data_IF_068554903349
#
_entry.id   IF_068554903349
#
_cell.length_a   1.000
_cell.length_b   1.000
_cell.length_c   1.000
_cell.angle_alpha   90.00
_cell.angle_beta   90.00
_cell.angle_gamma   90.00
#
_symmetry.space_group_name_H-M   'P 1'
#
loop_
_entity.id
_entity.type
_entity.pdbx_description
1 polymer ?
#
# COMPACT_ATOMS: atom_id res chain seq x y z
N UNK A 1 -15.66 8.16 -16.10
CA UNK A 1 -15.35 8.96 -15.20
C UNK A 1 -13.85 8.59 -14.88
N UNK A 2 -12.50 9.72 -14.10
CA UNK A 2 -11.57 9.54 -14.12
C UNK A 2 -11.44 8.18 -12.87
N UNK A 3 -10.02 7.46 -13.51
CA UNK A 3 -9.76 6.69 -12.51
C UNK A 3 -9.24 6.70 -10.93
N UNK A 4 -9.01 7.98 -10.74
CA UNK A 4 -9.62 8.51 -9.05
C UNK A 4 -10.70 8.33 -8.60
N UNK A 5 -11.23 8.91 -9.59
CA UNK A 5 -12.62 9.25 -8.71
C UNK A 5 -13.30 7.38 -8.88
N UNK A 6 -12.83 6.62 -9.82
CA UNK A 6 -13.36 5.31 -9.66
C UNK A 6 -12.95 4.77 -8.37
N UNK A 7 -11.11 4.65 -7.94
CA UNK A 7 -10.69 4.11 -6.92
C UNK A 7 -11.42 4.70 -5.96
N UNK A 8 -11.82 6.07 -5.27
CA UNK A 8 -12.60 6.63 -4.18
C UNK A 8 -13.83 6.00 -3.97
N UNK A 9 -14.65 5.96 -5.26
CA UNK A 9 -16.27 5.21 -5.40
C UNK A 9 -15.92 3.70 -4.55
N UNK A 10 -14.75 2.98 -5.23
CA UNK A 10 -14.76 1.49 -4.75
C UNK A 10 -14.40 1.36 -3.36
N UNK A 11 -13.65 2.42 -2.62
CA UNK A 11 -13.46 2.69 -1.45
C UNK A 11 -14.78 3.30 -0.64
N UNK A 12 -15.40 3.87 -0.66
CA UNK A 12 -16.85 3.99 -0.31
C UNK A 12 -17.74 2.80 -0.36
N UNK A 13 -18.28 2.40 -1.85
CA UNK A 13 -18.55 1.15 -1.67
C UNK A 13 -18.40 -0.39 -0.77
N UNK A 14 -17.36 -0.43 -0.87
CA UNK A 14 -16.52 -1.05 -0.31
C UNK A 14 -16.75 -0.95 1.74
N UNK A 15 -16.65 0.37 2.10
CA UNK A 15 -17.17 0.75 3.68
C UNK A 15 -18.55 0.78 3.46
N UNK A 16 -19.25 1.22 2.54
CA UNK A 16 -20.82 0.86 2.94
C UNK A 16 -21.58 -0.74 2.74
N UNK A 17 -20.55 -1.40 2.56
CA UNK A 17 -20.93 -3.03 1.96
C UNK A 17 -20.64 -3.37 3.34
N UNK A 18 -19.39 -3.09 3.80
CA UNK A 18 -19.31 -3.20 5.53
C UNK A 18 -20.39 -2.97 6.49
N UNK A 19 -20.85 -1.82 6.30
CA UNK A 19 -21.85 -1.04 7.13
C UNK A 19 -23.08 -1.74 6.97
N UNK A 20 -23.86 -2.26 5.88
CA UNK A 20 -24.89 -3.05 5.35
C UNK A 20 -24.64 -4.06 5.96
N UNK A 21 -23.67 -4.79 6.08
CA UNK A 21 -23.49 -6.38 6.58
C UNK A 21 -23.01 -6.32 8.26
N UNK A 22 -22.89 -5.44 8.87
CA UNK A 22 -23.33 -5.18 10.48
C UNK A 22 -24.37 -4.86 10.65
N UNK A 23 -25.26 -4.07 9.87
CA UNK A 23 -26.75 -3.71 9.97
C UNK A 23 -27.95 -5.26 9.77
N UNK A 24 -27.57 -5.73 8.47
CA UNK A 24 -28.32 -6.93 8.28
C UNK A 24 -27.72 -7.86 9.40
N UNK A 25 -26.54 -8.22 9.82
CA UNK A 25 -26.30 -9.10 11.19
C UNK A 25 -26.47 -9.13 12.39
N UNK A 26 -27.34 -7.58 12.20
CA UNK A 26 -27.95 -6.95 13.86
C UNK A 26 -29.83 -7.51 13.81
N UNK A 27 -29.91 -7.28 11.93
CA UNK A 27 -31.34 -7.93 12.35
C UNK A 27 -31.64 -9.22 11.69
N UNK A 28 -30.88 -10.17 11.93
CA UNK A 28 -31.44 -11.57 11.75
C UNK A 28 -31.90 -11.62 12.69
N UNK A 29 -31.69 -11.75 13.98
CA UNK A 29 -32.27 -12.28 14.63
C UNK A 29 -32.76 -11.16 16.45
N UNK A 30 -34.43 -11.68 16.10
CA UNK A 30 -35.29 -10.44 16.93
C UNK A 30 -35.90 -11.73 18.33
N UNK A 31 -35.81 -10.45 19.33
CA UNK A 31 -36.59 -11.85 20.49
C UNK A 31 -38.15 -11.85 19.97
N UNK A 32 -38.66 -13.00 20.24
CA UNK A 32 -40.24 -13.11 20.22
C UNK A 32 -41.19 -12.55 20.15
N UNK A 33 -41.71 -11.65 19.36
CA UNK A 33 -43.08 -10.77 18.94
C UNK A 33 -42.05 -9.89 19.11
N UNK A 34 -40.70 -9.12 19.01
CA UNK A 34 -40.05 -7.71 18.38
C UNK A 34 -39.74 -8.04 16.87
N UNK A 35 -39.95 -6.58 15.93
CA UNK A 35 -39.68 -6.60 14.66
C UNK A 35 -38.59 -5.68 15.36
N UNK A 36 -37.45 -6.21 13.97
CA UNK A 36 -36.56 -5.49 13.32
C UNK A 36 -36.82 -3.91 13.53
N UNK A 37 -35.60 -3.38 13.65
CA UNK A 37 -35.60 -1.88 13.45
C UNK A 37 -35.67 -1.52 12.12
N UNK A 38 -34.70 -2.21 11.34
CA UNK A 38 -34.78 -2.49 9.91
C UNK A 38 -35.14 -3.78 9.25
N UNK A 39 -35.53 -3.38 8.20
CA UNK A 39 -35.92 -5.20 7.35
C UNK A 39 -34.83 -5.92 7.07
N UNK A 40 -34.34 -6.85 7.28
CA UNK A 40 -32.89 -7.62 6.57
C UNK A 40 -33.18 -7.69 5.22
N UNK A 41 -33.89 -8.06 4.44
CA UNK A 41 -34.50 -8.15 3.28
C UNK A 41 -34.24 -7.10 2.61
N UNK A 42 -34.64 -5.81 2.90
CA UNK A 42 -34.40 -4.74 2.17
C UNK A 42 -33.01 -4.47 2.13
N UNK A 43 -32.23 -3.99 3.04
CA UNK A 43 -30.43 -4.06 3.39
C UNK A 43 -29.99 -4.96 2.35
N UNK A 44 -30.66 -6.09 2.03
CA UNK A 44 -29.69 -7.33 1.49
C UNK A 44 -29.91 -7.10 0.44
N UNK A 45 -30.85 -6.32 -0.28
CA UNK A 45 -30.89 -6.55 -1.56
C UNK A 45 -30.28 -4.72 -1.75
N UNK A 46 -29.91 -3.54 -1.18
CA UNK A 46 -29.43 -2.97 -1.34
C UNK A 46 -27.96 -3.84 -1.25
N UNK A 47 -27.60 -4.48 -0.78
CA UNK A 47 -26.35 -4.92 -0.21
C UNK A 47 -26.05 -5.28 -1.85
N UNK A 48 -26.60 -6.31 -2.64
CA UNK A 48 -26.68 -7.12 -3.57
C UNK A 48 -26.04 -5.92 -4.99
N UNK A 49 -26.76 -5.19 -4.95
CA UNK A 49 -26.91 -3.82 -6.31
C UNK A 49 -25.66 -2.90 -5.99
N UNK A 50 -25.27 -2.72 -4.33
CA UNK A 50 -23.96 -2.11 -4.25
C UNK A 50 -22.46 -3.57 -4.75
N UNK A 51 -22.98 -4.87 -4.20
CA UNK A 51 -21.45 -5.69 -4.74
C UNK A 51 -21.70 -5.44 -6.44
N UNK A 52 -22.97 -5.76 -6.68
CA UNK A 52 -22.76 -5.58 -8.30
C UNK A 52 -21.66 -4.23 -8.97
N UNK A 53 -22.28 -2.94 -8.48
CA UNK A 53 -21.38 -2.10 -8.70
C UNK A 53 -19.98 -2.01 -8.67
N UNK A 54 -19.57 -2.44 -7.27
CA UNK A 54 -17.74 -2.78 -6.68
C UNK A 54 -17.69 -3.41 -7.48
N UNK A 55 -18.28 -4.73 -8.10
CA UNK A 55 -17.54 -5.99 -8.75
C UNK A 55 -17.14 -5.21 -10.50
N UNK A 56 -18.10 -4.09 -10.95
CA UNK A 56 -18.07 -3.39 -12.20
C UNK A 56 -17.01 -2.40 -12.70
N UNK A 57 -16.96 -2.02 -11.03
CA UNK A 57 -15.95 -0.79 -11.18
C UNK A 57 -14.26 -1.56 -10.88
N UNK A 58 -14.61 -2.80 -10.07
CA UNK A 58 -12.97 -3.40 -9.86
C UNK A 58 -12.59 -4.08 -11.58
N UNK A 59 -13.47 -4.41 -12.38
CA UNK A 59 -12.67 -4.35 -14.04
C UNK A 59 -12.04 -3.54 -14.18
N UNK A 60 -12.98 -2.18 -14.45
CA UNK A 60 -12.82 -1.03 -15.17
C UNK A 60 -11.28 -0.57 -14.76
N UNK A 61 -11.41 -0.71 -13.81
CA UNK A 61 -10.26 -0.47 -13.08
C UNK A 61 -8.76 -1.45 -13.00
N UNK A 62 -8.75 -2.73 -13.36
CA UNK A 62 -7.90 -3.73 -13.40
C UNK A 62 -7.34 -3.51 -14.72
N UNK A 63 -8.70 -3.11 -15.82
CA UNK A 63 -8.69 -3.47 -17.24
C UNK A 63 -7.58 -1.70 -17.10
N UNK A 64 -7.76 -0.65 -16.98
CA UNK A 64 -7.38 0.51 -16.87
C UNK A 64 -5.79 0.36 -16.73
N UNK A 65 -5.73 -0.24 -15.31
CA UNK A 65 -4.33 -0.50 -14.70
C UNK A 65 -3.27 -1.10 -15.63
N UNK A 66 -3.98 -2.59 -16.15
CA UNK A 66 -3.08 -3.13 -17.28
C UNK A 66 -2.69 -2.03 -19.07
N UNK A 67 -3.90 -1.16 -19.11
CA UNK A 67 -3.50 -0.64 -20.31
C UNK A 67 -2.62 0.56 -20.45
N UNK A 68 -3.01 1.03 -19.60
CA UNK A 68 -2.14 2.51 -19.34
C UNK A 68 -0.93 2.61 -18.98
N UNK A 69 -0.11 3.46 -19.75
CA UNK A 69 1.32 3.34 -19.23
C UNK A 69 1.87 5.02 -18.65
N UNK A 70 2.60 4.77 -17.78
CA UNK A 70 2.97 5.80 -17.21
C UNK A 70 4.89 5.49 -16.54
N UNK A 71 5.36 6.64 -17.51
CA UNK A 71 6.82 6.80 -16.83
C UNK A 71 7.14 7.14 -15.06
N UNK A 72 7.83 6.63 -14.79
CA UNK A 72 8.44 6.51 -12.86
C UNK A 72 9.74 6.15 -12.78
N UNK A 73 10.30 6.74 -11.66
CA UNK A 73 12.01 5.92 -11.45
C UNK A 73 11.58 5.37 -10.95
N UNK A 74 11.83 3.92 -11.59
CA UNK A 74 11.81 2.57 -11.39
C UNK A 74 13.08 1.85 -10.15
N UNK A 75 12.81 1.52 -8.71
CA UNK A 75 13.97 1.12 -7.92
C UNK A 75 14.88 0.24 -8.75
N UNK A 76 14.19 -0.53 -9.52
CA UNK A 76 14.71 -1.75 -9.83
C UNK A 76 15.68 -1.24 -11.05
N UNK A 77 15.56 -0.42 -11.92
CA UNK A 77 16.03 -0.19 -13.16
C UNK A 77 17.38 0.94 -12.26
N UNK A 78 17.18 1.39 -11.48
CA UNK A 78 18.05 2.51 -10.37
C UNK A 78 19.41 1.38 -9.42
N UNK A 79 18.99 0.08 -8.98
CA UNK A 79 19.41 -0.66 -8.31
C UNK A 79 20.27 -1.41 -8.85
N UNK A 80 20.59 -1.48 -10.47
CA UNK A 80 21.55 -2.17 -11.25
C UNK A 80 22.75 -1.36 -11.32
N UNK A 81 22.36 0.07 -11.25
CA UNK A 81 23.42 1.12 -11.27
C UNK A 81 23.89 1.42 -9.75
N UNK A 82 23.57 0.48 -8.91
CA UNK A 82 23.92 0.38 -7.11
C UNK A 82 24.23 -0.88 -6.70
N UNK A 83 24.58 -1.04 -7.58
CA UNK A 83 25.41 -2.95 -7.40
C UNK A 83 26.81 -2.92 -7.10
N UNK A 84 27.17 -1.56 -6.41
CA UNK A 84 28.65 -1.58 -5.75
C UNK A 84 28.03 -1.71 -4.15
N UNK A 85 28.06 -2.60 -3.37
CA UNK A 85 28.17 -2.95 -2.04
C UNK A 85 29.37 -2.64 -1.51
N UNK A 86 29.51 -1.09 -1.85
CA UNK A 86 30.10 0.11 -1.27
C UNK A 86 29.60 1.55 -1.67
N UNK A 87 28.40 1.95 -2.07
CA UNK A 87 27.90 3.33 -2.80
C UNK A 87 26.66 3.40 -1.77
N UNK A 88 26.67 2.52 -0.37
CA UNK A 88 25.43 2.93 0.80
C UNK A 88 26.04 3.90 1.37
N UNK A 89 27.14 4.51 1.61
CA UNK A 89 28.32 5.46 2.20
C UNK A 89 28.21 7.27 1.63
N UNK A 90 27.49 6.95 0.46
CA UNK A 90 27.22 8.40 -0.20
C UNK A 90 25.91 8.78 0.37
N UNK A 91 25.70 10.11 0.45
CA UNK A 91 23.97 10.22 0.85
C UNK A 91 23.49 11.02 -0.43
N UNK A 92 24.04 10.58 -1.46
CA UNK A 92 24.25 10.79 -3.21
C UNK A 92 23.16 10.09 -3.52
N UNK A 93 21.88 10.44 -3.81
CA UNK A 93 21.05 9.51 -4.84
C UNK A 93 21.74 9.91 -6.51
N UNK A 94 22.22 9.03 -6.98
CA UNK A 94 23.25 8.78 -8.69
C UNK A 94 22.47 10.36 -9.10
N UNK A 95 22.79 11.28 -10.26
CA UNK A 95 22.39 12.28 -10.45
C UNK A 95 21.49 11.95 -11.55
N UNK A 96 21.72 10.77 -11.82
CA UNK A 96 20.79 10.29 -13.06
C UNK A 96 20.00 9.45 -12.52
N UNK A 97 18.84 9.60 -12.13
CA UNK A 97 17.43 8.65 -11.82
C UNK A 97 16.90 8.67 -12.90
N UNK A 98 16.80 7.19 -13.75
CA UNK A 98 16.88 6.65 -14.26
C UNK A 98 15.32 6.60 -14.97
N UNK A 99 14.29 7.16 -15.65
CA UNK A 99 12.64 7.06 -15.54
C UNK A 99 12.34 6.31 -17.20
N UNK A 100 11.62 5.08 -16.71
CA UNK A 100 11.21 4.32 -17.67
C UNK A 100 9.65 4.21 -17.48
N UNK A 101 9.46 4.42 -19.38
CA UNK A 101 8.12 4.15 -19.17
C UNK A 101 7.53 2.94 -18.89
N UNK A 102 6.50 2.32 -18.27
CA UNK A 102 6.11 0.80 -17.67
C UNK A 102 4.22 0.96 -18.12
N UNK A 103 4.17 -0.43 -17.67
CA UNK A 103 2.69 -0.46 -17.45
C UNK A 103 2.62 0.94 -15.50
N UNK A 104 1.14 1.02 -15.91
CA UNK A 104 0.83 1.37 -14.28
C UNK A 104 0.48 0.13 -13.58
N UNK A 105 0.60 -0.95 -13.81
CA UNK A 105 0.08 -2.42 -13.28
C UNK A 105 1.52 -2.62 -12.88
N UNK A 106 2.78 -2.87 -13.53
CA UNK A 106 4.07 -2.74 -12.52
C UNK A 106 4.07 -1.63 -11.81
N UNK A 107 4.22 -0.74 -12.08
CA UNK A 107 4.15 0.11 -10.64
C UNK A 107 3.43 0.17 -9.95
N UNK A 108 2.12 -0.19 -10.04
CA UNK A 108 1.64 -0.47 -8.50
C UNK A 108 1.87 -1.84 -8.18
N UNK A 109 2.47 -2.97 -8.44
CA UNK A 109 3.33 -4.20 -8.13
C UNK A 109 4.53 -3.62 -7.44
N UNK A 110 5.18 -2.55 -7.91
CA UNK A 110 6.73 -2.17 -7.39
C UNK A 110 6.38 -0.93 -6.72
N UNK A 111 5.74 -0.56 -6.03
CA UNK A 111 5.09 0.16 -5.06
C UNK A 111 4.54 -1.05 -3.90
N UNK A 112 4.35 -1.95 -4.27
CA UNK A 112 3.54 -2.61 -2.67
C UNK A 112 4.80 -3.00 -2.68
N UNK A 113 5.62 -3.90 -3.39
CA UNK A 113 7.15 -4.37 -2.68
C UNK A 113 7.92 -3.93 -2.19
N UNK A 114 8.16 -2.07 -2.34
CA UNK A 114 8.87 -1.40 -1.39
C UNK A 114 7.94 -1.00 -0.66
N UNK A 115 6.85 -0.99 -0.12
CA UNK A 115 5.88 -0.94 0.95
C UNK A 115 6.70 -1.62 1.66
N UNK A 116 6.31 -3.46 1.36
CA UNK A 116 6.87 -4.50 2.42
C UNK A 116 8.16 -4.54 2.32
N UNK A 117 9.03 -4.07 1.45
CA UNK A 117 10.33 -3.89 2.05
C UNK A 117 10.92 -3.01 3.11
N UNK A 118 10.53 -2.23 2.89
CA UNK A 118 10.62 -0.36 4.06
C UNK A 118 9.59 -1.10 5.30
N UNK A 119 8.84 -1.82 5.22
CA UNK A 119 8.15 -2.49 6.81
C UNK A 119 9.20 -3.22 7.21
N UNK A 120 10.00 -4.51 6.24
CA UNK A 120 10.61 -5.45 6.53
C UNK A 120 11.63 -5.05 7.52
N UNK A 121 12.44 -3.86 6.32
CA UNK A 121 13.66 -3.17 6.88
C UNK A 121 13.44 -1.91 8.76
N UNK A 122 12.20 -1.45 8.65
CA UNK A 122 11.75 -1.34 10.51
C UNK A 122 11.93 -2.36 11.01
N UNK A 123 11.11 -3.73 11.11
CA UNK A 123 10.87 -4.63 11.58
C UNK A 123 12.39 -5.21 12.16
N UNK A 124 13.31 -5.28 11.34
CA UNK A 124 14.52 -5.49 11.53
C UNK A 124 15.62 -4.66 12.53
N UNK A 125 15.10 -3.36 12.57
CA UNK A 125 15.73 -1.83 12.65
C UNK A 125 14.98 -2.20 14.25
N UNK A 126 13.68 -2.40 14.41
CA UNK A 126 13.26 -1.89 15.86
C UNK A 126 13.54 -3.21 17.22
N UNK A 127 13.77 -4.59 16.22
CA UNK A 127 14.86 -6.20 17.01
C UNK A 127 16.59 -5.55 17.49
N UNK A 128 17.30 -4.90 16.07
CA UNK A 128 18.47 -4.49 16.22
C UNK A 128 18.56 -3.47 17.92
N UNK A 129 17.23 -2.58 17.64
CA UNK A 129 17.26 -1.47 19.31
C UNK A 129 17.22 -2.02 20.10
N UNK A 130 16.24 -3.33 20.51
CA UNK A 130 15.46 -3.43 21.52
C UNK A 130 16.86 -4.75 22.09
N UNK A 131 17.74 -5.44 20.94
CA UNK A 131 19.21 -6.14 21.56
C UNK A 131 19.90 -4.60 22.32
N UNK A 132 20.08 -3.63 22.16
CA UNK A 132 21.03 -2.35 23.04
C UNK A 132 20.50 -2.01 24.01
N UNK A 133 19.43 -2.50 24.75
CA UNK A 133 18.66 -2.11 26.01
C UNK A 133 19.57 -2.56 27.10
N UNK A 134 19.89 -2.06 28.17
CA UNK A 134 20.19 -2.25 29.75
C UNK A 134 19.51 -1.78 30.90
N UNK A 135 19.01 -2.20 31.47
CA UNK A 135 18.85 -2.07 32.76
C UNK A 135 19.78 -1.97 33.81
N UNK A 136 20.91 -3.39 34.31
CA UNK A 136 21.44 -3.08 35.39
C UNK A 136 23.29 -3.10 34.52
N UNK A 137 24.23 -2.56 35.56
CA UNK A 137 25.41 -2.94 34.88
C UNK A 137 26.34 -3.89 34.75
N UNK A 138 25.64 -4.90 35.56
CA UNK A 138 25.70 -6.48 35.75
C UNK A 138 25.27 -7.42 34.65
N UNK A 139 24.07 -6.47 34.50
CA UNK A 139 23.58 -8.02 33.25
C UNK A 139 24.91 -7.72 31.56
N UNK A 140 25.23 -9.27 31.14
CA UNK A 140 25.67 -9.35 30.01
C UNK A 140 25.17 -8.55 28.37
N UNK A 141 25.80 -7.54 28.07
CA UNK A 141 25.34 -6.66 26.76
C UNK A 141 24.91 -7.24 25.70
N UNK A 142 23.86 -7.35 25.16
CA UNK A 142 23.33 -7.91 24.23
C UNK A 142 23.56 -6.83 22.93
N UNK A 143 24.06 -7.23 21.97
CA UNK A 143 24.38 -6.29 20.59
C UNK A 143 24.27 -6.75 19.38
N UNK A 144 23.86 -5.49 18.49
CA UNK A 144 23.19 -5.59 17.63
C UNK A 144 24.08 -6.31 16.39
N UNK A 145 23.83 -7.39 15.66
CA UNK A 145 25.03 -8.36 14.92
C UNK A 145 25.40 -7.09 13.29
N UNK A 146 24.48 -6.28 12.96
CA UNK A 146 24.32 -5.23 11.90
C UNK A 146 24.11 -3.47 12.28
N UNK A 147 24.65 -2.76 11.40
CA UNK A 147 25.10 -1.43 11.53
C UNK A 147 23.48 -1.05 11.17
N UNK A 148 22.97 -0.48 12.40
CA UNK A 148 22.00 0.39 12.44
C UNK A 148 21.92 1.34 11.53
N UNK A 149 23.31 1.97 10.87
CA UNK A 149 23.16 3.73 10.62
C UNK A 149 22.88 2.46 8.84
N UNK A 150 23.51 1.92 8.22
CA UNK A 150 22.99 1.64 7.07
C UNK A 150 22.14 0.82 6.74
N UNK A 151 21.33 0.45 7.68
CA UNK A 151 19.75 0.21 7.49
C UNK A 151 18.94 1.24 7.69
N UNK A 152 19.24 2.50 8.29
CA UNK A 152 18.65 3.70 8.53
C UNK A 152 18.66 4.35 6.59
N UNK A 153 19.55 4.31 6.02
CA UNK A 153 20.37 5.08 4.84
C UNK A 153 19.48 4.32 3.67
N UNK A 154 19.11 2.45 3.86
CA UNK A 154 18.32 1.74 3.15
C UNK A 154 16.98 2.13 2.98
N UNK A 155 16.31 2.45 4.40
CA UNK A 155 14.96 3.06 4.52
C UNK A 155 14.99 4.37 4.22
N UNK A 156 15.58 4.92 4.31
CA UNK A 156 15.26 6.48 3.59
C UNK A 156 15.47 6.59 1.90
N UNK A 157 16.57 5.82 1.28
CA UNK A 157 16.44 5.68 0.22
C UNK A 157 15.47 4.65 -0.23
N UNK A 158 14.73 3.82 0.28
CA UNK A 158 13.37 3.30 -0.39
C UNK A 158 12.16 3.93 -0.22
N UNK A 159 12.16 4.86 1.28
CA UNK A 159 10.83 5.60 1.32
C UNK A 159 10.85 6.64 0.13
N UNK A 160 12.22 7.47 0.04
CA UNK A 160 12.08 8.40 -1.21
C UNK A 160 11.64 7.67 -2.80
N UNK A 161 12.10 6.42 -3.12
CA UNK A 161 11.29 5.62 -4.17
C UNK A 161 9.59 5.41 -4.06
N UNK A 162 9.71 5.39 -3.02
CA UNK A 162 7.93 5.11 -2.96
C UNK A 162 7.51 5.84 -3.08
N UNK A 163 7.82 7.45 -2.54
CA UNK A 163 6.78 8.49 -2.36
C UNK A 163 6.87 9.16 -4.00
N UNK A 164 7.75 9.10 -4.89
CA UNK A 164 8.33 9.66 -6.35
C UNK A 164 7.60 8.67 -6.87
N UNK A 165 7.42 7.04 -6.71
CA UNK A 165 6.31 6.34 -7.39
C UNK A 165 4.35 6.63 -7.03
N UNK A 166 4.84 7.05 -5.82
CA UNK A 166 3.59 7.01 -5.71
C UNK A 166 2.94 8.42 -6.08
N UNK A 167 3.75 9.51 -6.26
CA UNK A 167 3.44 10.60 -6.72
C UNK A 167 2.62 10.81 -8.16
N UNK A 168 3.36 9.39 -8.84
CA UNK A 168 3.08 9.57 -10.25
C UNK A 168 1.79 8.74 -10.76
N UNK A 169 1.52 7.98 -9.94
CA UNK A 169 0.67 6.81 -10.06
C UNK A 169 -0.47 7.83 -9.73
N UNK A 170 -0.61 8.66 -8.55
CA UNK A 170 -1.62 10.04 -8.35
C UNK A 170 -1.82 10.87 -9.02
N UNK A 171 -0.93 11.50 -10.35
CA UNK A 171 -1.07 12.15 -11.04
C UNK A 171 -1.64 10.89 -12.22
N UNK A 172 -1.05 9.88 -12.34
CA UNK A 172 -1.82 9.40 -13.73
C UNK A 172 -3.40 9.07 -13.20
N UNK A 173 -3.41 8.73 -11.90
CA UNK A 173 -5.07 8.41 -11.87
C UNK A 173 -6.06 9.49 -12.17
N UNK A 174 -5.34 10.92 -12.04
CA UNK A 174 -6.10 11.90 -12.69
C UNK A 174 -6.50 12.20 -13.74
N UNK A 175 -5.68 11.51 -14.84
CA UNK A 175 -5.70 12.03 -15.95
C UNK A 175 -6.38 10.49 -16.68
N UNK A 176 -5.96 9.71 -16.33
CA UNK A 176 -6.88 8.32 -16.85
C UNK A 176 -8.23 8.57 -17.10
N UNK A 177 -8.94 8.17 -17.99
CA UNK A 177 -10.49 7.75 -18.41
C UNK A 177 -10.52 6.41 -18.13
N UNK A 178 -12.03 6.11 -17.18
CA UNK A 178 -12.39 4.67 -17.58
C UNK A 178 -14.05 4.71 -17.07
#
# INVERSE_FOLDING_TARGET
>A
MKLAEALRLKTDYAKKLSQLKSRIRAGCTVQEGDEPPEKPQELLVEYEELSQKLFELGIAINLANSREKISYPSHYDNINNLEIIGAYNSDEIPASIVRRTRLLLEALSERDILSTKIQTYRDILDACNISSFRMSKQEIKIMATMDVKVLNKKIDLLSKFLRLIDVKIQESNWLIEI
#
